data_IF_326111396752
#
_entry.id   IF_326111396752
#
_cell.length_a   1.000
_cell.length_b   1.000
_cell.length_c   1.000
_cell.angle_alpha   90.00
_cell.angle_beta   90.00
_cell.angle_gamma   90.00
#
_symmetry.space_group_name_H-M   'P 1'
#
loop_
_entity.id
_entity.type
_entity.pdbx_description
1 polymer ?
#
# COMPACT_ATOMS: atom_id res chain seq x y z
N UNK A 1 6.73 7.97 1.43
CA UNK A 1 7.65 8.11 0.28
C UNK A 1 9.26 8.04 0.75
N UNK A 2 9.97 7.75 0.53
CA UNK A 2 11.44 7.97 0.96
C UNK A 2 11.87 9.15 0.65
N UNK A 3 13.20 9.71 1.19
CA UNK A 3 13.76 11.12 0.73
C UNK A 3 14.43 11.05 -0.75
N UNK A 4 14.05 11.74 -1.67
CA UNK A 4 14.68 11.66 -2.94
C UNK A 4 16.05 11.84 -2.96
N UNK A 5 16.97 10.99 -3.87
CA UNK A 5 18.07 11.13 -3.71
C UNK A 5 18.43 12.12 -5.15
N UNK A 6 19.60 12.77 -4.82
CA UNK A 6 19.91 13.72 -6.07
C UNK A 6 20.67 13.20 -7.27
N UNK A 7 19.76 13.65 -8.17
CA UNK A 7 19.74 13.19 -9.75
C UNK A 7 21.82 13.21 -9.58
N UNK A 8 22.45 12.09 -10.46
CA UNK A 8 23.57 11.70 -10.73
C UNK A 8 23.80 12.88 -11.87
N UNK A 9 22.75 13.26 -13.01
CA UNK A 9 23.24 14.04 -13.73
C UNK A 9 21.58 15.24 -13.95
N UNK A 10 21.83 16.23 -14.45
CA UNK A 10 21.53 17.56 -14.32
C UNK A 10 19.79 17.64 -15.53
N UNK A 11 20.03 16.64 -16.71
CA UNK A 11 19.17 15.92 -17.50
C UNK A 11 18.55 15.13 -17.32
N UNK A 12 18.67 14.45 -16.56
CA UNK A 12 17.79 12.91 -15.41
C UNK A 12 17.14 13.76 -14.67
N UNK A 13 15.61 13.05 -14.78
CA UNK A 13 14.88 13.44 -13.36
C UNK A 13 13.44 12.18 -12.80
N UNK A 14 13.45 11.96 -11.93
CA UNK A 14 12.56 10.89 -11.39
C UNK A 14 11.13 11.26 -11.06
N UNK A 15 10.03 11.27 -11.74
CA UNK A 15 8.59 11.63 -11.11
C UNK A 15 8.10 10.46 -10.64
N UNK A 16 6.87 10.69 -9.50
CA UNK A 16 6.10 9.78 -8.84
C UNK A 16 4.97 10.27 -8.86
N UNK A 17 4.04 9.09 -9.38
CA UNK A 17 2.69 9.89 -9.88
C UNK A 17 1.77 8.22 -9.73
N UNK A 18 0.57 8.15 -8.83
CA UNK A 18 -0.43 6.97 -8.70
C UNK A 18 -0.90 6.83 -9.80
N UNK A 19 -1.00 6.09 -10.44
CA UNK A 19 -1.48 5.45 -12.01
C UNK A 19 -3.13 4.87 -11.60
N UNK A 20 -4.32 5.64 -11.35
CA UNK A 20 -5.80 4.68 -11.23
C UNK A 20 -6.23 3.70 -12.06
N UNK A 21 -5.54 3.67 -13.27
CA UNK A 21 -6.12 3.02 -14.08
C UNK A 21 -5.17 1.43 -13.70
N UNK A 22 -3.88 1.20 -13.15
CA UNK A 22 -3.32 -0.03 -13.42
C UNK A 22 -2.74 0.36 -11.81
N UNK A 23 -3.69 0.76 -11.02
CA UNK A 23 -3.86 0.70 -9.37
C UNK A 23 -2.53 0.21 -8.83
N UNK A 24 -1.23 1.09 -8.98
CA UNK A 24 -0.10 1.64 -8.70
C UNK A 24 0.70 2.45 -9.07
N UNK A 25 1.78 2.61 -7.85
CA UNK A 25 2.71 4.10 -7.82
C UNK A 25 3.49 3.82 -9.53
N UNK A 26 3.65 4.35 -10.41
CA UNK A 26 4.78 5.18 -11.14
C UNK A 26 5.73 5.93 -10.53
N UNK A 27 6.76 4.85 -10.55
CA UNK A 27 8.35 5.96 -10.23
C UNK A 27 9.17 5.87 -11.86
N UNK A 28 9.23 7.12 -12.37
CA UNK A 28 9.11 7.19 -13.76
C UNK A 28 10.74 7.84 -13.88
N UNK A 29 11.45 7.22 -14.77
CA UNK A 29 12.68 8.08 -15.24
C UNK A 29 12.36 8.95 -16.61
N UNK A 30 13.04 9.93 -16.34
CA UNK A 30 12.75 11.27 -17.67
C UNK A 30 14.15 11.78 -17.94
N UNK A 31 14.07 12.23 -19.00
CA UNK A 31 15.86 12.90 -19.70
C UNK A 31 14.78 14.07 -20.41
N UNK A 32 15.71 15.08 -20.52
CA UNK A 32 14.76 16.48 -20.87
C UNK A 32 14.74 16.35 -22.00
N UNK A 33 15.60 15.75 -23.36
CA UNK A 33 14.99 15.62 -24.35
C UNK A 33 14.27 14.72 -25.22
N UNK A 34 14.55 13.56 -24.22
CA UNK A 34 13.87 12.62 -25.10
C UNK A 34 12.61 12.35 -24.00
N UNK A 35 12.06 12.95 -23.01
CA UNK A 35 10.92 12.99 -22.36
C UNK A 35 11.61 11.00 -21.26
N UNK A 36 10.01 10.67 -21.72
CA UNK A 36 10.06 9.06 -20.57
C UNK A 36 10.83 8.29 -21.35
N UNK A 37 11.35 7.76 -20.17
CA UNK A 37 12.41 6.26 -20.26
C UNK A 37 12.36 4.84 -20.02
N UNK A 38 11.20 5.43 -18.22
CA UNK A 38 11.05 4.03 -18.03
C UNK A 38 10.50 4.16 -16.84
N UNK A 39 9.51 3.34 -16.77
CA UNK A 39 8.58 3.55 -15.60
C UNK A 39 8.55 1.79 -14.63
N UNK A 40 8.96 2.47 -13.46
CA UNK A 40 8.61 1.27 -12.45
C UNK A 40 6.80 1.53 -11.94
N UNK A 41 6.51 0.16 -12.69
CA UNK A 41 5.12 0.45 -11.57
C UNK A 41 4.81 -0.70 -10.41
N UNK A 42 4.29 -0.40 -9.50
CA UNK A 42 4.45 -0.32 -7.73
C UNK A 42 3.45 -0.58 -7.24
N UNK A 43 2.19 -2.32 -7.59
CA UNK A 43 0.90 -2.15 -7.09
C UNK A 43 1.14 -2.07 -5.36
N UNK A 44 0.34 -1.52 -4.69
CA UNK A 44 0.23 -1.55 -3.44
C UNK A 44 -1.03 -1.96 -2.62
N UNK A 45 -2.12 -1.75 -3.42
CA UNK A 45 -3.40 -2.59 -2.85
C UNK A 45 -3.39 -4.04 -3.36
N UNK A 46 -2.77 -4.44 -4.22
CA UNK A 46 -2.93 -6.05 -4.62
C UNK A 46 -1.52 -6.66 -4.24
N UNK A 47 -1.91 -7.90 -3.03
CA UNK A 47 -0.33 -8.21 -2.63
C UNK A 47 0.21 -9.29 -3.49
N UNK A 48 -0.36 -9.62 -4.46
CA UNK A 48 0.00 -10.95 -4.99
C UNK A 48 0.06 -10.29 -6.83
N UNK A 49 0.41 -8.97 -7.00
CA UNK A 49 1.03 -8.41 -8.15
C UNK A 49 2.36 -8.15 -7.83
N UNK A 50 3.26 -8.13 -8.77
CA UNK A 50 4.97 -8.14 -8.73
C UNK A 50 5.15 -6.45 -9.32
N UNK A 51 5.82 -5.53 -8.46
CA UNK A 51 6.06 -4.80 -9.31
C UNK A 51 7.00 -4.76 -10.47
N UNK A 52 6.41 -4.41 -11.46
CA UNK A 52 7.47 -4.45 -13.20
C UNK A 52 8.08 -3.45 -13.35
N UNK A 53 8.88 -3.43 -14.96
CA UNK A 53 9.27 -2.02 -15.32
C UNK A 53 9.07 -2.04 -16.89
N UNK A 54 8.72 -1.00 -17.39
CA UNK A 54 8.03 -0.41 -18.79
C UNK A 54 9.58 0.32 -18.83
N UNK A 55 9.95 -0.23 -20.14
CA UNK A 55 11.09 0.87 -20.95
C UNK A 55 10.55 1.81 -22.02
N UNK A 56 10.57 2.45 -22.23
CA UNK A 56 10.08 3.11 -23.65
C UNK A 56 11.20 4.04 -24.13
N UNK A 57 11.64 3.61 -25.42
CA UNK A 57 12.55 3.88 -26.20
C UNK A 57 12.36 3.83 -27.63
N UNK A 58 11.03 4.73 -28.17
CA UNK A 58 10.83 4.23 -29.67
C UNK A 58 11.54 4.61 -30.99
N UNK A 59 13.07 5.49 -30.11
CA UNK A 59 13.96 5.89 -31.63
C UNK A 59 15.44 5.03 -30.76
N UNK A 60 15.59 4.93 -29.65
CA UNK A 60 16.28 4.32 -28.57
C UNK A 60 17.07 5.02 -28.26
N UNK A 61 17.39 5.00 -26.34
CA UNK A 61 18.02 6.09 -25.68
C UNK A 61 19.47 5.62 -25.02
N UNK A 62 20.31 5.68 -24.98
CA UNK A 62 21.26 4.98 -24.19
C UNK A 62 21.61 5.90 -22.81
N UNK A 63 20.42 5.04 -21.86
CA UNK A 63 20.63 5.72 -20.51
C UNK A 63 22.35 5.08 -19.60
N UNK A 64 23.04 6.43 -19.42
CA UNK A 64 24.13 6.13 -18.40
C UNK A 64 23.43 5.67 -17.18
N UNK A 65 24.94 4.54 -17.03
CA UNK A 65 24.49 3.47 -15.76
C UNK A 65 24.64 3.85 -14.32
N UNK A 66 25.25 5.22 -14.28
CA UNK A 66 24.88 5.43 -13.07
C UNK A 66 23.56 6.08 -12.78
N UNK A 67 23.06 6.63 -13.83
CA UNK A 67 21.91 6.83 -13.52
C UNK A 67 20.69 5.78 -13.58
N UNK A 68 21.09 4.70 -14.37
CA UNK A 68 19.94 3.72 -13.93
C UNK A 68 20.32 2.99 -12.76
N UNK A 69 21.47 3.01 -12.09
CA UNK A 69 21.61 2.71 -10.68
C UNK A 69 21.22 3.62 -9.52
N UNK A 70 21.28 4.61 -9.81
CA UNK A 70 20.19 5.57 -8.63
C UNK A 70 18.95 5.54 -9.25
N UNK A 71 18.56 4.96 -10.74
CA UNK A 71 16.95 4.99 -10.99
C UNK A 71 16.35 3.53 -10.06
N UNK A 72 16.88 2.73 -10.40
CA UNK A 72 16.99 1.25 -9.65
C UNK A 72 16.71 1.22 -8.00
N UNK A 73 17.99 2.00 -7.91
CA UNK A 73 17.61 2.28 -6.19
C UNK A 73 16.20 3.03 -5.45
N UNK A 74 16.36 3.96 -6.54
CA UNK A 74 14.79 5.19 -6.13
C UNK A 74 13.48 3.97 -6.11
N UNK A 75 13.28 3.17 -7.01
CA UNK A 75 12.35 2.07 -7.05
C UNK A 75 12.82 1.04 -6.10
N UNK A 76 14.14 0.84 -5.57
CA UNK A 76 13.81 -0.56 -4.31
C UNK A 76 13.35 0.18 -3.43
N UNK A 77 13.81 1.13 -2.85
CA UNK A 77 13.13 2.09 -1.82
C UNK A 77 11.78 2.39 -1.79
N UNK A 78 11.02 2.30 -2.91
CA UNK A 78 9.53 2.71 -2.92
C UNK A 78 8.72 0.87 -2.64
N UNK A 79 9.45 0.25 -3.32
CA UNK A 79 8.81 -0.95 -3.26
C UNK A 79 9.30 -1.01 -1.98
N UNK A 80 10.25 -1.30 -1.04
CA UNK A 80 10.35 -1.65 0.21
C UNK A 80 9.14 -0.84 0.97
N UNK A 81 9.25 0.32 0.39
CA UNK A 81 8.05 1.39 1.84
C UNK A 81 6.85 1.09 1.46
N UNK A 82 6.17 0.93 0.11
CA UNK A 82 4.69 0.50 -0.54
C UNK A 82 4.08 -0.80 -0.27
N UNK A 83 5.26 -2.23 -0.33
CA UNK A 83 5.23 -3.35 -0.21
C UNK A 83 4.87 -3.37 1.35
N UNK A 84 6.07 -3.03 2.56
CA UNK A 84 6.28 -3.19 3.92
C UNK A 84 4.98 -4.10 4.40
N UNK A 85 3.80 -3.48 4.21
CA UNK A 85 2.63 -4.32 5.11
C UNK A 85 2.45 -6.18 4.22
N UNK A 86 2.78 -5.77 2.67
CA UNK A 86 2.81 -7.38 2.31
C UNK A 86 3.91 -8.37 3.31
N UNK A 87 4.50 -8.42 3.86
CA UNK A 87 5.55 -8.99 4.47
C UNK A 87 4.58 -9.06 6.09
N UNK A 88 3.56 -8.81 6.16
CA UNK A 88 3.08 -9.18 7.12
C UNK A 88 2.47 -10.70 7.08
N UNK A 89 2.07 -10.99 8.53
CA UNK A 89 2.04 -12.96 8.39
C UNK A 89 0.20 -12.86 7.75
N UNK A 90 0.27 -13.76 7.00
CA UNK A 90 -0.81 -13.75 5.87
C UNK A 90 -2.34 -13.37 6.02
N UNK A 91 -2.67 -13.17 7.74
CA UNK A 91 -3.95 -13.40 8.72
C UNK A 91 -4.14 -11.73 8.46
N UNK A 92 -2.67 -10.84 8.76
CA UNK A 92 -2.70 -9.33 8.94
C UNK A 92 -3.07 -9.12 7.53
N UNK A 93 -1.96 -9.44 6.09
CA UNK A 93 -1.88 -8.73 5.24
C UNK A 93 -3.92 -8.71 4.52
N UNK A 94 -4.08 -10.44 5.07
CA UNK A 94 -5.94 -10.82 4.52
C UNK A 94 -6.31 -9.62 5.51
N UNK A 95 -6.32 -9.12 6.68
CA UNK A 95 -7.02 -7.92 6.94
C UNK A 95 -7.18 -6.58 6.16
N UNK A 96 -5.21 -6.36 5.98
CA UNK A 96 -4.90 -4.99 5.63
C UNK A 96 -5.73 -5.28 4.12
N UNK A 97 -5.82 -6.34 3.18
CA UNK A 97 -6.75 -5.59 2.00
C UNK A 97 -8.68 -5.46 2.29
N UNK A 98 -8.55 -6.69 3.42
CA UNK A 98 -10.18 -6.21 3.12
C UNK A 98 -10.71 -4.89 4.01
N UNK A 99 -9.84 -4.46 4.59
CA UNK A 99 -10.26 -3.14 5.27
C UNK A 99 -9.92 -2.27 4.59
N UNK A 100 -9.16 -2.17 3.75
CA UNK A 100 -8.89 -1.33 2.51
C UNK A 100 -10.06 -0.85 2.08
N UNK A 101 -10.75 -1.58 1.21
CA UNK A 101 -12.04 -1.84 0.82
C UNK A 101 -12.90 -1.34 1.14
N UNK A 102 -13.23 -1.86 2.64
CA UNK A 102 -13.93 -1.23 3.64
C UNK A 102 -14.37 0.45 4.13
N UNK A 103 -12.86 1.09 4.02
CA UNK A 103 -12.50 2.30 4.20
C UNK A 103 -12.99 3.08 3.04
N UNK A 104 -12.29 2.41 1.63
CA UNK A 104 -12.83 2.95 0.79
C UNK A 104 -14.24 3.05 0.25
N UNK A 105 -15.18 1.97 0.52
CA UNK A 105 -16.42 2.59 0.14
C UNK A 105 -17.40 2.66 1.58
N UNK A 106 -16.68 3.01 2.52
CA UNK A 106 -17.49 4.05 3.65
C UNK A 106 -17.12 3.77 5.18
N UNK A 107 -16.44 4.59 5.85
CA UNK A 107 -16.17 4.54 6.77
C UNK A 107 -16.76 5.54 7.91
N UNK A 108 -17.37 5.22 9.28
CA UNK A 108 -17.94 6.08 10.21
C UNK A 108 -17.41 5.87 11.50
N UNK A 109 -17.80 6.78 12.70
CA UNK A 109 -17.44 7.14 13.79
C UNK A 109 -17.42 5.52 14.68
N UNK A 110 -18.32 4.79 14.22
CA UNK A 110 -18.18 3.93 14.96
C UNK A 110 -17.16 2.59 14.31
N UNK A 111 -16.99 2.88 13.86
CA UNK A 111 -15.99 1.87 12.77
C UNK A 111 -14.71 1.18 13.75
N UNK A 112 -14.24 2.44 14.37
CA UNK A 112 -12.98 2.61 15.12
C UNK A 112 -12.82 1.95 16.26
N UNK A 113 -13.75 2.00 17.49
CA UNK A 113 -14.04 1.24 18.43
C UNK A 113 -14.46 -0.36 17.73
N UNK A 114 -15.60 -0.42 16.86
CA UNK A 114 -15.54 -1.86 16.49
C UNK A 114 -14.57 -2.51 15.75
N UNK A 115 -13.62 -1.86 15.21
CA UNK A 115 -12.34 -2.42 13.90
C UNK A 115 -11.35 -3.04 15.75
N UNK A 116 -11.31 -2.42 16.28
CA UNK A 116 -10.21 -2.63 18.10
C UNK A 116 -10.78 -3.67 18.44
N UNK A 117 -12.44 -3.84 18.91
CA UNK A 117 -12.71 -5.36 19.05
C UNK A 117 -12.68 -6.19 18.58
N UNK A 118 -13.10 -5.87 16.71
CA UNK A 118 -12.90 -7.47 16.30
C UNK A 118 -11.61 -7.89 15.90
N UNK A 119 -10.36 -7.15 15.59
CA UNK A 119 -8.93 -7.28 16.10
C UNK A 119 -8.60 -8.02 17.21
N UNK A 120 -9.27 -7.63 18.03
CA UNK A 120 -8.57 -7.82 19.74
C UNK A 120 -9.07 -9.90 19.28
N UNK A 121 -9.99 -10.25 18.84
CA UNK A 121 -10.34 -11.59 18.67
C UNK A 121 -9.88 -12.36 17.61
N UNK A 122 -9.49 -11.82 16.50
CA UNK A 122 -8.74 -12.22 15.21
C UNK A 122 -7.28 -12.33 15.10
N UNK A 123 -6.64 -11.47 15.84
CA UNK A 123 -5.16 -11.00 15.34
C UNK A 123 -4.42 -10.93 17.04
N UNK A 124 -2.97 -11.32 17.34
CA UNK A 124 -1.99 -10.74 18.15
C UNK A 124 -1.90 -9.27 17.83
N UNK A 125 -1.60 -8.76 19.16
CA UNK A 125 -1.71 -7.08 19.43
C UNK A 125 -0.79 -6.25 18.51
N UNK A 126 0.15 -7.18 18.61
CA UNK A 126 1.19 -6.30 17.81
C UNK A 126 1.02 -6.40 15.94
N UNK A 127 0.16 -7.45 15.56
CA UNK A 127 -0.22 -7.55 14.03
C UNK A 127 -1.34 -6.62 13.85
N UNK A 128 -2.64 -6.84 14.71
CA UNK A 128 -3.42 -6.13 15.17
C UNK A 128 -3.46 -4.23 14.79
N UNK A 129 -2.24 -3.85 15.55
CA UNK A 129 -1.73 -2.39 15.61
C UNK A 129 -0.50 -2.14 14.67
N UNK A 130 -0.27 -3.08 13.51
CA UNK A 130 0.40 -2.75 12.53
C UNK A 130 -0.76 -2.60 11.24
N UNK A 131 -1.55 -3.68 11.72
CA UNK A 131 -2.90 -3.03 10.34
C UNK A 131 -3.58 -2.24 10.35
N UNK A 132 -3.54 -1.32 11.95
CA UNK A 132 -4.27 0.02 12.14
C UNK A 132 -3.43 1.30 11.26
N UNK A 133 -2.23 0.84 11.95
CA UNK A 133 -1.24 1.84 11.24
C UNK A 133 -1.09 1.92 9.76
N UNK A 134 -0.92 0.53 9.49
CA UNK A 134 -1.32 0.74 7.69
C UNK A 134 -2.13 1.13 7.01
N UNK A 135 -3.07 0.75 7.31
CA UNK A 135 -4.30 1.57 6.74
C UNK A 135 -4.87 2.93 7.03
N UNK A 136 -5.13 2.95 8.53
CA UNK A 136 -6.12 4.52 8.64
C UNK A 136 -4.65 5.35 9.23
N UNK A 137 -3.29 5.16 8.99
CA UNK A 137 -2.06 6.15 9.27
C UNK A 137 -2.25 6.54 11.00
N UNK A 138 -2.84 5.48 11.56
CA UNK A 138 -3.15 5.98 12.95
C UNK A 138 -2.73 4.60 14.11
N UNK A 139 -2.44 5.00 15.18
CA UNK A 139 -2.39 3.83 16.06
C UNK A 139 -3.32 3.92 16.94
N UNK A 140 -3.96 2.38 17.69
CA UNK A 140 -4.57 1.76 18.00
C UNK A 140 -5.30 2.80 18.89
N UNK A 141 -4.46 3.19 20.02
CA UNK A 141 -5.36 4.13 20.63
C UNK A 141 -6.10 5.65 20.51
N UNK A 142 -5.71 5.85 18.85
CA UNK A 142 -6.39 7.16 18.23
C UNK A 142 -7.80 6.44 18.03
N UNK A 143 -7.71 5.41 18.01
CA UNK A 143 -9.75 4.64 17.38
C UNK A 143 -10.25 3.97 18.75
N UNK A 144 -9.72 4.29 20.12
CA UNK A 144 -9.90 3.98 21.13
C UNK A 144 -11.58 4.88 21.55
N UNK A 145 -12.48 4.50 21.81
CA UNK A 145 -13.68 5.08 22.78
C UNK A 145 -14.76 4.77 23.22
N UNK A 146 -15.81 4.76 23.49
CA UNK A 146 -16.82 3.60 24.86
C UNK A 146 -16.56 2.19 23.65
N UNK A 147 -16.92 1.58 24.57
CA UNK A 147 -17.47 0.00 24.34
C UNK A 147 -18.24 -0.10 22.98
N UNK A 148 -18.20 -0.78 21.70
CA UNK A 148 -18.81 -0.26 20.45
C UNK A 148 -20.10 -1.74 21.33
N UNK A 149 -21.49 -1.26 20.20
CA UNK A 149 -22.31 -1.91 20.19
C UNK A 149 -21.94 -3.33 19.58
N UNK A 150 -22.27 -4.60 19.94
CA UNK A 150 -22.26 -6.12 19.37
C UNK A 150 -22.69 -5.88 17.67
N UNK A 151 -23.53 -5.23 17.69
CA UNK A 151 -24.52 -4.85 16.05
C UNK A 151 -22.90 -3.99 15.45
N UNK A 152 -22.61 -2.87 15.80
CA UNK A 152 -21.34 -2.04 14.95
C UNK A 152 -20.74 -3.27 14.61
N UNK A 153 -20.04 -3.90 15.47
CA UNK A 153 -18.21 -4.98 15.12
C UNK A 153 -19.07 -6.01 14.38
N UNK A 154 -20.52 -6.56 14.77
CA UNK A 154 -21.25 -7.74 13.79
C UNK A 154 -21.67 -7.02 12.29
N UNK A 155 -21.68 -5.75 11.85
CA UNK A 155 -21.68 -5.20 10.86
C UNK A 155 -20.52 -4.99 9.88
N UNK A 156 -19.62 -4.09 10.99
CA UNK A 156 -17.98 -4.31 10.42
C UNK A 156 -17.49 -5.80 9.90
N UNK A 157 -17.64 -6.33 10.76
CA UNK A 157 -17.44 -8.39 10.14
C UNK A 157 -18.23 -8.25 8.79
N UNK A 158 -19.24 -8.39 9.00
CA UNK A 158 -20.01 -8.63 7.25
C UNK A 158 -19.56 -7.66 6.22
N UNK A 159 -19.20 -6.22 6.40
CA UNK A 159 -18.36 -5.46 5.47
C UNK A 159 -16.91 -6.66 5.01
N UNK A 160 -16.34 -6.44 6.30
CA UNK A 160 -15.67 -7.22 5.80
C UNK A 160 -15.42 -8.43 5.31
N UNK A 161 -16.11 -9.34 5.27
CA UNK A 161 -16.58 -10.42 4.62
C UNK A 161 -16.81 -10.22 3.65
N UNK A 162 -17.56 -9.56 3.23
CA UNK A 162 -18.15 -9.49 1.75
C UNK A 162 -17.14 -8.67 1.07
N UNK A 163 -16.28 -7.86 1.12
CA UNK A 163 -15.01 -7.44 0.81
C UNK A 163 -13.30 -8.64 0.95
N UNK A 164 -13.83 -9.57 1.14
CA UNK A 164 -13.25 -10.60 0.84
C UNK A 164 -12.38 -11.61 2.11
N UNK A 165 -12.74 -10.52 3.27
CA UNK A 165 -12.19 -11.18 4.16
C UNK A 165 -11.42 -12.92 4.80
N UNK A 166 -11.42 -13.37 5.00
CA UNK A 166 -10.86 -14.91 5.13
C UNK A 166 -10.32 -14.92 6.66
N UNK A 167 -9.82 -14.24 6.99
CA UNK A 167 -9.01 -15.08 8.49
C UNK A 167 -9.55 -14.02 9.71
N UNK A 168 -11.08 -13.66 9.44
CA UNK A 168 -11.66 -13.24 10.37
C UNK A 168 -13.07 -14.08 10.51
N UNK A 169 -13.05 -15.09 9.64
CA UNK A 169 -13.90 -16.10 9.27
C UNK A 169 -14.47 -17.29 10.02
N UNK A 170 -13.33 -17.44 10.97
CA UNK A 170 -13.33 -19.14 12.06
C UNK A 170 -14.73 -18.54 12.20
N UNK A 171 -15.66 -19.58 11.82
CA UNK A 171 -17.12 -20.03 12.38
C UNK A 171 -16.84 -21.22 13.21
N UNK A 172 -16.80 -21.03 14.75
CA UNK A 172 -16.51 -21.50 15.58
C UNK A 172 -17.52 -22.44 16.12
#
# INVERSE_FOLDING_TARGET
MAEPRPAPRPDYRITRTYALHDDAWHIELHHRDAGFLVTAAIPDEDPAREPSFHLFAPDGHDVPYEVMLWFMAEAADEVRVLRAWTELPPAAVDTVVALREVVHHGWDDADGPALLALLSGVLPADQAAAVVREVLSAGPDALAGPPPAQAAVAALRERMKEAGWRSGTTDG
#
